data_IF_813156152160
#
_entry.id   IF_813156152160
#
_cell.length_a   1.000
_cell.length_b   1.000
_cell.length_c   1.000
_cell.angle_alpha   90.00
_cell.angle_beta   90.00
_cell.angle_gamma   90.00
#
_symmetry.space_group_name_H-M   'P 1'
#
loop_
_entity.id
_entity.type
_entity.pdbx_description
1 polymer ?
#
# COMPACT_ATOMS: atom_id res chain seq x y z
N UNK A 1 -24.63 2.82 -14.82
CA UNK A 1 -23.60 2.68 -13.54
C UNK A 1 -23.01 1.63 -13.75
N UNK A 2 -22.99 0.24 -13.68
CA UNK A 2 -22.79 -1.00 -14.49
C UNK A 2 -20.45 -0.91 -14.90
N UNK A 3 -20.72 -0.15 -15.91
CA UNK A 3 -19.72 0.36 -17.01
C UNK A 3 -18.50 1.46 -16.02
N UNK A 4 -18.95 2.21 -14.91
CA UNK A 4 -18.61 2.90 -13.80
C UNK A 4 -17.89 2.02 -13.36
N UNK A 5 -18.50 0.79 -12.75
CA UNK A 5 -18.41 0.23 -11.56
C UNK A 5 -17.03 -0.94 -12.10
N UNK A 6 -17.27 -1.85 -13.00
CA UNK A 6 -15.94 -2.36 -13.79
C UNK A 6 -15.01 -2.05 -14.67
N UNK A 7 -14.99 -0.38 -15.13
CA UNK A 7 -14.16 0.25 -15.41
C UNK A 7 -13.24 1.00 -14.84
N UNK A 8 -13.34 0.82 -13.18
CA UNK A 8 -12.91 1.60 -12.08
C UNK A 8 -12.60 3.22 -11.96
N UNK A 9 -13.80 3.57 -13.15
CA UNK A 9 -13.76 4.71 -13.28
C UNK A 9 -14.48 5.70 -12.01
N UNK A 10 -15.66 5.48 -11.22
CA UNK A 10 -15.92 5.89 -10.20
C UNK A 10 -15.04 6.80 -9.24
N UNK A 11 -13.93 7.02 -9.30
CA UNK A 11 -13.21 7.91 -8.56
C UNK A 11 -13.52 9.31 -8.93
N UNK A 12 -13.83 8.79 -9.84
CA UNK A 12 -14.13 10.65 -10.59
C UNK A 12 -15.50 11.49 -10.35
N UNK A 13 -16.43 10.70 -10.06
CA UNK A 13 -17.43 10.75 -9.47
C UNK A 13 -18.13 10.56 -8.30
N UNK A 14 -18.14 11.99 -7.53
CA UNK A 14 -18.50 11.93 -6.40
C UNK A 14 -20.03 11.52 -5.75
N UNK A 15 -21.03 10.97 -6.91
CA UNK A 15 -21.89 10.31 -6.55
C UNK A 15 -21.37 8.12 -6.65
N UNK A 16 -20.29 8.27 -7.09
CA UNK A 16 -20.19 6.69 -7.31
C UNK A 16 -19.20 5.99 -6.60
N UNK A 17 -18.14 7.14 -5.97
CA UNK A 17 -17.10 7.12 -6.16
C UNK A 17 -17.13 5.61 -4.42
N UNK A 18 -17.85 5.82 -3.61
CA UNK A 18 -18.52 4.93 -2.35
C UNK A 18 -19.27 3.79 -2.88
N UNK A 19 -19.90 3.44 -4.47
CA UNK A 19 -20.68 2.70 -4.78
C UNK A 19 -20.16 1.40 -4.98
N UNK A 20 -21.06 0.25 -4.89
CA UNK A 20 -20.51 -0.76 -5.48
C UNK A 20 -19.98 -1.17 -4.09
N UNK A 21 -18.18 -1.50 -4.24
CA UNK A 21 -17.78 -1.94 -3.38
C UNK A 21 -16.89 -0.89 -2.59
N UNK A 22 -17.26 -0.29 -1.76
CA UNK A 22 -16.89 0.91 -1.26
C UNK A 22 -15.19 1.03 -0.65
N UNK A 23 -14.63 -0.12 -0.68
CA UNK A 23 -12.76 -0.24 -0.73
C UNK A 23 -12.46 -0.13 -1.97
N UNK A 24 -12.95 -0.11 -3.24
CA UNK A 24 -12.31 -0.36 -4.71
C UNK A 24 -12.27 1.33 -5.08
N UNK A 25 -12.36 2.76 -4.45
CA UNK A 25 -11.53 3.46 -4.59
C UNK A 25 -9.75 3.55 -4.73
N UNK A 26 -9.64 2.83 -3.75
CA UNK A 26 -8.07 2.41 -3.39
C UNK A 26 -7.75 1.67 -4.90
N UNK A 27 -8.66 0.50 -5.51
CA UNK A 27 -8.18 -0.04 -6.44
C UNK A 27 -8.08 0.87 -7.67
N UNK A 28 -9.39 1.59 -7.72
CA UNK A 28 -8.85 2.69 -9.25
C UNK A 28 -7.56 3.38 -9.11
N UNK A 29 -7.12 3.50 -7.90
CA UNK A 29 -6.21 4.39 -7.64
C UNK A 29 -4.68 3.72 -7.84
N UNK A 30 -4.62 2.20 -7.26
CA UNK A 30 -4.16 1.49 -8.09
C UNK A 30 -3.60 1.18 -9.28
N UNK A 31 -4.58 0.58 -10.05
CA UNK A 31 -4.59 0.46 -11.63
C UNK A 31 -4.19 1.38 -12.20
N UNK A 32 -4.57 2.97 -11.60
CA UNK A 32 -4.17 3.75 -12.47
C UNK A 32 -2.61 4.19 -12.40
N UNK A 33 -2.13 3.57 -11.37
CA UNK A 33 -0.59 3.90 -11.08
C UNK A 33 0.36 3.03 -11.93
N UNK A 34 -0.07 1.66 -11.87
CA UNK A 34 0.32 0.25 -13.10
C UNK A 34 0.12 0.85 -14.44
N UNK A 35 -0.75 1.32 -14.87
CA UNK A 35 -0.49 1.77 -16.27
C UNK A 35 -0.29 3.04 -16.76
N UNK A 36 0.24 4.19 -15.14
CA UNK A 36 1.04 5.22 -15.16
C UNK A 36 2.33 4.71 -15.30
N UNK A 37 3.21 3.54 -14.32
CA UNK A 37 4.64 3.01 -14.56
C UNK A 37 5.33 3.10 -15.62
N UNK A 38 4.84 2.35 -16.71
CA UNK A 38 5.52 1.99 -18.18
C UNK A 38 5.94 3.47 -18.63
N UNK A 39 4.77 4.69 -18.39
CA UNK A 39 5.14 5.63 -19.18
C UNK A 39 6.61 6.12 -18.44
N UNK A 40 6.71 6.26 -16.56
CA UNK A 40 6.94 7.25 -15.68
C UNK A 40 8.65 6.16 -16.74
N UNK A 41 8.09 5.18 -16.33
CA UNK A 41 9.82 4.25 -16.46
C UNK A 41 10.67 4.79 -18.16
N UNK A 42 9.57 4.63 -18.60
CA UNK A 42 10.18 5.08 -20.32
C UNK A 42 10.80 6.73 -20.29
N UNK A 43 9.86 7.54 -19.37
CA UNK A 43 10.38 8.99 -19.26
C UNK A 43 11.97 9.02 -18.47
N UNK A 44 11.81 8.49 -17.19
CA UNK A 44 13.54 7.93 -16.90
C UNK A 44 14.14 7.84 -17.43
N UNK A 45 14.23 6.83 -18.26
CA UNK A 45 14.99 6.00 -19.32
C UNK A 45 15.26 7.64 -20.02
N UNK A 46 14.81 8.01 -20.92
CA UNK A 46 14.54 9.14 -22.17
C UNK A 46 15.54 10.34 -21.12
N UNK A 47 15.46 10.79 -20.08
CA UNK A 47 15.86 11.95 -19.49
C UNK A 47 17.10 11.37 -18.84
N UNK A 48 17.61 10.50 -18.83
CA UNK A 48 18.99 9.76 -18.39
C UNK A 48 19.95 10.40 -18.52
N UNK A 49 20.32 11.00 -19.73
CA UNK A 49 21.03 11.94 -20.00
C UNK A 49 22.61 11.91 -19.47
N UNK A 50 23.19 10.61 -19.57
CA UNK A 50 24.41 10.76 -19.08
C UNK A 50 24.85 10.14 -18.02
N UNK A 51 23.37 10.65 -17.04
CA UNK A 51 23.30 10.40 -15.62
C UNK A 51 23.94 8.81 -14.58
N UNK A 52 23.94 8.70 -13.79
CA UNK A 52 24.12 7.55 -12.90
C UNK A 52 22.36 7.11 -13.08
N UNK A 53 22.42 5.73 -13.21
CA UNK A 53 20.83 5.31 -13.26
C UNK A 53 20.34 5.39 -12.00
N UNK A 54 20.98 5.07 -11.05
CA UNK A 54 20.03 5.68 -9.17
C UNK A 54 19.90 6.70 -9.08
N UNK A 55 21.06 8.29 -9.50
CA UNK A 55 20.36 9.30 -9.38
C UNK A 55 18.86 10.18 -10.17
N UNK A 56 18.85 9.66 -11.22
CA UNK A 56 17.74 9.47 -11.95
C UNK A 56 16.36 8.87 -11.31
N UNK A 57 16.77 7.59 -11.12
CA UNK A 57 15.92 6.69 -10.27
C UNK A 57 15.08 7.92 -8.73
N UNK A 58 16.50 8.06 -7.81
CA UNK A 58 15.89 9.17 -6.90
C UNK A 58 15.49 10.51 -7.21
N UNK A 59 15.93 11.26 -8.30
CA UNK A 59 15.27 12.40 -8.49
C UNK A 59 13.80 12.27 -9.05
N UNK A 60 13.48 11.10 -9.75
CA UNK A 60 12.19 10.93 -10.15
C UNK A 60 11.08 10.71 -9.20
N UNK A 61 11.79 9.64 -8.04
CA UNK A 61 10.93 9.63 -7.21
C UNK A 61 10.72 10.47 -5.85
N UNK A 62 11.46 11.35 -6.22
CA UNK A 62 11.49 13.28 -5.38
C UNK A 62 10.45 13.86 -6.23
N UNK A 63 10.56 13.88 -7.21
CA UNK A 63 9.50 14.38 -7.81
C UNK A 63 8.27 14.19 -7.48
N UNK A 64 7.63 13.18 -8.02
CA UNK A 64 6.50 12.52 -7.87
C UNK A 64 6.16 12.72 -6.31
N UNK A 65 7.24 12.72 -5.07
CA UNK A 65 7.01 12.73 -3.80
C UNK A 65 6.21 14.42 -4.01
N UNK A 66 7.32 15.27 -4.03
CA UNK A 66 7.09 16.70 -4.11
C UNK A 66 5.88 17.24 -4.70
N UNK A 67 6.12 16.78 -6.16
CA UNK A 67 4.72 16.09 -7.45
C UNK A 67 3.45 15.75 -6.70
N UNK A 68 3.21 15.42 -6.00
CA UNK A 68 1.92 14.96 -4.78
C UNK A 68 1.14 16.25 -3.91
N UNK A 69 2.46 16.36 -3.27
CA UNK A 69 2.39 17.50 -1.90
C UNK A 69 1.93 18.90 -3.16
N UNK A 70 2.76 19.29 -4.00
CA UNK A 70 2.17 20.44 -4.66
C UNK A 70 0.97 19.69 -5.48
N UNK A 71 0.07 19.09 -5.90
CA UNK A 71 -1.03 18.73 -6.31
C UNK A 71 -1.83 18.55 -5.17
N UNK A 72 -1.61 18.28 -4.12
CA UNK A 72 -2.89 18.50 -2.98
C UNK A 72 -3.13 19.47 -2.22
N UNK A 73 -1.99 20.67 -2.51
CA UNK A 73 -2.16 21.91 -1.98
C UNK A 73 -2.82 23.14 -2.74
N UNK A 74 -2.71 22.48 -4.51
CA UNK A 74 -3.15 23.48 -5.29
C UNK A 74 -4.74 22.61 -5.31
N UNK A 75 -5.27 21.40 -5.19
CA UNK A 75 -6.66 21.51 -5.45
C UNK A 75 -6.67 21.61 -4.34
N UNK A 76 -6.56 21.29 -3.21
CA UNK A 76 -7.65 21.90 -1.59
C UNK A 76 -7.62 23.51 -1.62
N UNK A 77 -6.72 23.87 -2.26
CA UNK A 77 -6.70 25.58 -2.23
C UNK A 77 -7.88 26.25 -3.63
N UNK A 78 -8.51 25.31 -4.15
CA UNK A 78 -9.45 25.22 -5.17
C UNK A 78 -10.81 25.02 -4.87
N UNK A 79 -10.71 23.92 -3.61
CA UNK A 79 -12.24 23.51 -3.22
C UNK A 79 -12.49 22.07 -3.90
N UNK A 80 -11.38 21.67 -4.90
CA UNK A 80 -11.38 20.22 -5.19
C UNK A 80 -11.08 18.99 -4.48
N UNK A 81 -12.13 18.88 -3.43
CA UNK A 81 -12.05 17.68 -2.77
C UNK A 81 -12.00 16.72 -2.87
N UNK A 82 -12.73 16.16 -3.60
CA UNK A 82 -12.78 14.63 -4.89
C UNK A 82 -11.45 14.61 -5.32
N UNK A 83 -10.65 15.18 -5.97
CA UNK A 83 -9.17 15.44 -6.08
C UNK A 83 -8.32 14.49 -5.13
N UNK A 84 -8.32 14.09 -4.04
CA UNK A 84 -7.93 13.47 -2.59
C UNK A 84 -7.62 12.50 -3.03
N UNK A 85 -8.56 11.90 -3.36
CA UNK A 85 -8.78 10.44 -4.06
C UNK A 85 -8.04 9.80 -5.13
N UNK A 86 -7.34 10.97 -5.86
CA UNK A 86 -7.23 10.47 -6.87
C UNK A 86 -5.25 10.16 -7.14
N UNK A 87 -5.11 9.21 -7.98
CA UNK A 87 -3.41 8.92 -8.61
C UNK A 87 -2.66 10.13 -7.94
N UNK A 88 -2.72 11.31 -8.00
CA UNK A 88 -1.68 12.78 -8.16
C UNK A 88 -1.58 12.68 -7.08
N UNK A 89 -2.63 12.20 -5.91
CA UNK A 89 -2.90 12.98 -4.45
C UNK A 89 -2.29 11.46 -4.17
N UNK A 90 -2.12 10.64 -4.07
CA UNK A 90 -1.21 9.38 -3.35
C UNK A 90 0.11 9.11 -4.23
N UNK A 91 0.69 9.97 -5.03
CA UNK A 91 2.18 9.30 -5.65
C UNK A 91 3.18 9.71 -4.79
N UNK A 92 3.32 10.33 -3.77
CA UNK A 92 4.08 9.98 -2.26
C UNK A 92 4.32 8.90 -1.90
N UNK A 93 2.96 8.18 -1.53
CA UNK A 93 3.02 6.74 -0.66
C UNK A 93 3.43 5.85 -1.56
N UNK A 94 2.79 6.04 -3.34
CA UNK A 94 3.81 4.76 -4.22
C UNK A 94 5.16 5.92 -4.12
N UNK A 95 5.79 6.44 -3.98
CA UNK A 95 6.97 7.06 -4.27
C UNK A 95 8.17 6.68 -2.71
N UNK A 96 7.26 6.58 -1.66
CA UNK A 96 8.05 5.75 -0.52
C UNK A 96 7.97 4.03 -0.86
N UNK A 97 6.88 3.55 -1.31
CA UNK A 97 7.88 2.41 -1.91
C UNK A 97 8.61 2.49 -2.52
N UNK A 98 8.42 3.37 -4.03
CA UNK A 98 9.62 2.96 -5.27
C UNK A 98 11.17 3.62 -4.57
N UNK A 99 10.88 4.08 -3.49
CA UNK A 99 11.99 4.62 -2.45
C UNK A 99 12.89 2.99 -2.30
N UNK A 100 12.34 2.53 -1.42
CA UNK A 100 12.29 1.46 -0.53
C UNK A 100 13.13 0.40 -1.88
N UNK A 101 12.18 0.40 -3.13
CA UNK A 101 12.75 -0.22 -3.50
C UNK A 101 14.25 -0.19 -4.39
N UNK A 102 14.53 0.87 -4.66
CA UNK A 102 16.16 1.52 -5.67
C UNK A 102 16.47 1.59 -4.16
N UNK A 103 16.64 2.04 -2.51
CA UNK A 103 17.47 1.54 -1.76
C UNK A 103 17.54 0.53 -1.73
N UNK A 104 16.68 -1.13 -1.48
CA UNK A 104 17.08 -2.42 -1.85
C UNK A 104 18.13 -3.09 -2.89
N UNK A 105 17.76 -2.09 -3.89
CA UNK A 105 18.38 -2.99 -5.20
C UNK A 105 19.92 -2.22 -5.18
N UNK A 106 20.01 -1.16 -4.29
CA UNK A 106 21.48 -0.11 -4.08
C UNK A 106 22.32 -0.97 -3.22
N UNK A 107 21.64 -1.47 -1.96
CA UNK A 107 22.23 -2.23 -1.36
C UNK A 107 22.88 -3.35 -1.66
N UNK A 108 22.39 -4.07 -2.59
CA UNK A 108 22.73 -5.43 -3.04
C UNK A 108 23.35 -5.16 -4.13
N UNK A 109 23.40 -3.82 -4.77
CA UNK A 109 24.92 -3.58 -5.88
C UNK A 109 25.84 -3.02 -4.75
N UNK A 110 26.15 -2.97 -3.83
CA UNK A 110 27.08 -2.80 -2.80
C UNK A 110 27.67 -0.94 -3.59
N UNK A 111 26.23 -0.21 -3.45
CA UNK A 111 26.50 1.11 -3.61
C UNK A 111 26.11 1.89 -2.41
N UNK A 112 25.42 1.21 -1.48
CA UNK A 112 25.55 1.64 -0.10
C UNK A 112 26.35 2.27 0.18
N UNK A 113 26.20 3.52 0.67
CA UNK A 113 28.19 4.03 1.65
C UNK A 113 27.58 3.78 2.70
N UNK A 114 28.46 4.47 3.59
CA UNK A 114 28.92 4.62 5.11
C UNK A 114 27.53 4.48 5.86
N UNK A 115 26.44 5.56 5.02
CA UNK A 115 24.98 5.44 6.36
C UNK A 115 24.23 4.43 6.12
N UNK A 116 24.80 3.58 5.26
CA UNK A 116 23.90 1.62 5.71
C UNK A 116 24.22 1.23 6.80
N UNK A 117 25.47 1.25 7.72
CA UNK A 117 25.68 0.72 8.64
C UNK A 117 24.97 1.48 9.83
N UNK A 118 24.32 2.42 9.59
CA UNK A 118 23.55 3.63 10.42
C UNK A 118 22.52 2.79 10.59
N UNK A 119 21.58 1.80 9.52
CA UNK A 119 20.43 1.24 9.18
C UNK A 119 20.23 0.24 10.34
N UNK A 120 18.75 0.67 11.00
CA UNK A 120 18.54 -0.55 12.17
C UNK A 120 18.54 -1.92 11.26
N UNK A 121 18.64 -3.21 11.76
CA UNK A 121 18.89 -4.00 11.00
C UNK A 121 17.32 -5.04 11.78
N UNK A 122 17.07 -4.46 13.06
CA UNK A 122 15.82 -5.03 13.91
C UNK A 122 14.77 -4.95 13.62
N UNK A 123 13.76 -5.37 12.82
CA UNK A 123 12.43 -4.70 12.81
C UNK A 123 11.70 -4.31 13.76
N UNK A 124 11.98 -4.52 15.03
CA UNK A 124 11.65 -4.14 16.60
C UNK A 124 11.63 -2.85 16.29
N UNK A 125 12.81 -2.24 16.10
CA UNK A 125 12.91 -0.78 16.34
C UNK A 125 12.49 -0.09 15.38
N UNK A 126 11.94 -0.16 13.84
CA UNK A 126 11.22 0.38 13.02
C UNK A 126 9.77 -0.46 13.29
N UNK A 127 9.16 -1.03 14.06
CA UNK A 127 7.81 -0.85 14.53
C UNK A 127 7.54 -0.23 15.98
N UNK A 128 8.53 -0.28 16.83
CA UNK A 128 8.66 0.56 17.80
C UNK A 128 8.38 2.25 17.38
N UNK A 129 9.11 2.79 16.72
CA UNK A 129 9.13 4.06 15.73
C UNK A 129 7.48 3.95 15.26
N UNK A 130 7.39 3.18 14.27
CA UNK A 130 5.45 3.02 13.91
C UNK A 130 4.66 3.21 14.72
N UNK A 131 4.92 2.71 15.93
CA UNK A 131 3.94 2.62 17.19
C UNK A 131 3.67 3.68 17.74
N UNK A 132 4.82 4.32 18.16
CA UNK A 132 5.07 5.55 19.16
C UNK A 132 5.09 6.61 17.91
N UNK A 133 4.76 6.87 16.62
CA UNK A 133 4.20 8.00 16.02
C UNK A 133 2.50 7.45 16.09
N UNK A 134 2.35 6.10 15.60
CA UNK A 134 0.55 5.95 15.63
C UNK A 134 0.22 6.23 16.69
N UNK A 135 0.48 6.31 17.74
CA UNK A 135 0.29 6.74 19.50
C UNK A 135 0.47 8.02 19.51
N UNK A 136 1.26 8.92 18.77
CA UNK A 136 1.49 10.51 18.81
C UNK A 136 0.28 10.68 18.14
N UNK A 137 0.07 10.34 16.69
CA UNK A 137 -1.29 10.52 15.48
C UNK A 137 -2.50 10.57 16.22
N UNK A 138 -2.59 9.64 16.86
CA UNK A 138 -3.88 9.06 17.59
C UNK A 138 -4.10 9.99 18.79
N UNK A 139 -3.21 10.87 19.56
CA UNK A 139 -3.55 11.60 20.47
C UNK A 139 -3.86 13.09 19.82
N UNK A 140 -4.05 13.44 18.50
CA UNK A 140 -3.87 14.78 18.09
C UNK A 140 -5.22 15.04 17.77
N UNK A 141 -6.22 14.32 18.48
CA UNK A 141 -7.86 14.89 18.68
C UNK A 141 -7.76 15.25 17.36
N UNK A 142 -7.65 14.17 16.15
CA UNK A 142 -8.26 14.25 14.43
C UNK A 142 -9.54 13.80 14.85
N UNK A 143 -10.18 14.73 14.04
CA UNK A 143 -11.72 14.39 13.49
C UNK A 143 -12.10 13.24 13.30
N UNK A 144 -12.96 12.78 13.85
CA UNK A 144 -13.30 10.81 13.66
C UNK A 144 -14.47 11.36 13.10
N UNK A 145 -14.95 12.42 11.96
CA UNK A 145 -16.46 12.38 11.41
C UNK A 145 -15.48 13.18 9.74
N UNK A 146 -16.37 12.88 8.90
CA UNK A 146 -15.78 13.65 7.66
C UNK A 146 -16.74 14.78 7.46
N UNK A 147 -16.37 15.66 8.78
CA UNK A 147 -16.90 17.47 8.66
C UNK A 147 -15.38 18.07 9.05
N UNK A 148 -15.26 18.89 7.64
CA UNK A 148 -14.19 19.49 8.18
C UNK A 148 -13.29 19.74 8.66
N UNK A 149 -12.28 18.48 8.31
CA UNK A 149 -11.24 18.57 8.49
C UNK A 149 -10.12 20.04 7.70
N UNK A 150 -9.03 20.82 8.83
CA UNK A 150 -8.76 21.97 8.31
C UNK A 150 -7.84 21.14 7.22
N UNK A 151 -7.55 21.43 5.94
CA UNK A 151 -6.53 21.13 4.96
C UNK A 151 -5.17 20.70 5.84
N UNK A 152 -4.94 21.45 6.81
CA UNK A 152 -3.27 20.92 7.37
C UNK A 152 -3.64 19.78 8.00
N UNK A 153 -4.48 19.82 8.99
CA UNK A 153 -4.77 18.58 9.56
C UNK A 153 -4.80 16.76 8.26
N UNK A 154 -5.37 17.53 7.60
CA UNK A 154 -5.69 16.39 6.36
C UNK A 154 -4.30 16.06 5.95
N UNK A 155 -3.77 16.75 5.98
CA UNK A 155 -2.19 16.52 4.91
C UNK A 155 -1.26 16.55 5.98
N UNK A 156 -1.32 16.67 7.15
CA UNK A 156 -0.55 15.71 8.45
C UNK A 156 -0.91 14.64 8.42
N UNK A 157 -2.22 14.03 8.79
CA UNK A 157 -2.38 12.76 8.75
C UNK A 157 -2.05 12.11 7.55
N UNK A 158 -1.94 12.43 6.65
CA UNK A 158 -1.81 11.59 5.41
C UNK A 158 -0.27 11.61 5.57
N UNK A 159 1.01 12.00 5.64
CA UNK A 159 1.75 12.32 5.67
C UNK A 159 2.14 11.44 6.70
N UNK A 160 1.76 11.52 7.99
CA UNK A 160 2.25 10.62 8.92
C UNK A 160 1.72 9.05 8.74
N UNK A 161 0.56 9.10 8.34
CA UNK A 161 0.01 7.69 7.78
C UNK A 161 0.85 6.93 6.60
N UNK A 162 1.55 7.80 6.00
CA UNK A 162 2.43 7.34 4.51
C UNK A 162 4.04 7.08 5.52
N UNK A 163 3.80 8.12 6.50
CA UNK A 163 5.32 7.35 7.30
C UNK A 163 5.56 5.92 8.18
N UNK A 164 4.40 6.12 8.81
CA UNK A 164 3.65 5.00 9.49
C UNK A 164 4.20 3.69 8.37
N UNK A 165 2.95 3.55 7.30
CA UNK A 165 2.91 2.86 6.23
C UNK A 165 4.71 2.28 6.09
N UNK A 166 5.64 3.35 5.62
CA UNK A 166 6.83 2.96 5.43
C UNK A 166 7.54 2.56 6.48
N UNK A 167 7.49 2.90 7.92
CA UNK A 167 8.43 2.33 8.69
C UNK A 167 7.85 0.73 8.88
N UNK A 168 6.60 0.34 8.81
CA UNK A 168 5.74 -1.02 8.87
C UNK A 168 6.73 -1.85 8.01
N UNK A 169 6.70 -1.40 6.37
CA UNK A 169 7.30 -2.02 5.46
C UNK A 169 8.97 -2.09 5.29
N UNK A 170 9.10 -1.31 5.66
CA UNK A 170 11.10 -0.60 5.08
C UNK A 170 11.69 -2.03 6.09
N UNK A 171 11.49 -2.50 6.97
CA UNK A 171 12.31 -3.79 7.24
C UNK A 171 12.14 -5.13 6.58
N UNK A 172 10.93 -5.18 6.08
CA UNK A 172 10.61 -6.34 5.02
C UNK A 172 11.15 -5.91 3.72
N UNK A 173 11.44 -5.27 3.30
CA UNK A 173 12.02 -5.20 1.98
C UNK A 173 13.59 -4.56 2.24
N UNK A 174 13.95 -3.89 3.00
CA UNK A 174 15.64 -4.15 3.49
C UNK A 174 16.39 -4.58 3.61
N UNK A 175 15.80 -5.44 4.73
CA UNK A 175 16.19 -6.55 5.53
C UNK A 175 15.67 -8.32 5.47
N UNK A 176 15.30 -8.43 4.00
CA UNK A 176 14.75 -9.88 3.95
C UNK A 176 15.75 -11.10 4.56
N UNK A 177 17.08 -11.04 5.06
CA UNK A 177 17.98 -11.96 5.47
C UNK A 177 18.20 -11.46 6.78
N UNK A 178 18.09 -11.03 7.64
CA UNK A 178 17.89 -10.55 9.00
C UNK A 178 16.74 -11.57 9.46
N UNK A 179 17.77 -12.66 10.29
CA UNK A 179 16.78 -13.44 11.33
C UNK A 179 15.89 -12.71 12.15
N UNK A 180 15.32 -13.07 13.01
CA UNK A 180 14.50 -12.79 14.38
C UNK A 180 12.90 -13.09 14.45
N UNK A 181 12.55 -12.97 15.85
CA UNK A 181 11.42 -13.56 16.54
C UNK A 181 10.06 -12.64 15.23
N UNK A 182 10.33 -11.33 14.89
CA UNK A 182 8.94 -10.71 14.32
C UNK A 182 9.22 -11.61 12.90
N UNK A 183 10.21 -11.96 12.35
CA UNK A 183 9.99 -12.95 11.02
C UNK A 183 9.57 -14.28 10.98
N UNK A 184 9.65 -14.89 12.37
CA UNK A 184 9.48 -16.42 12.71
C UNK A 184 8.03 -16.22 12.36
N UNK A 185 7.26 -14.96 13.09
CA UNK A 185 6.16 -14.69 13.54
C UNK A 185 5.23 -14.46 11.91
N UNK A 186 5.70 -13.63 11.23
CA UNK A 186 5.22 -13.31 10.09
C UNK A 186 5.49 -14.49 9.17
N UNK A 187 6.70 -15.59 9.19
CA UNK A 187 6.58 -16.78 8.85
C UNK A 187 5.47 -17.75 8.64
N UNK A 188 4.83 -17.49 9.79
CA UNK A 188 4.08 -18.55 10.73
C UNK A 188 3.04 -18.75 9.87
N UNK A 189 2.38 -20.20 9.32
CA UNK A 189 1.17 -20.78 8.56
C UNK A 189 0.16 -19.88 9.08
N UNK A 190 -0.56 -19.26 9.85
CA UNK A 190 -1.67 -18.17 10.12
C UNK A 190 -1.67 -17.06 9.40
N UNK A 191 -0.18 -16.32 9.78
CA UNK A 191 -0.01 -15.11 8.64
C UNK A 191 0.24 -15.16 7.41
N UNK A 192 0.58 -16.64 6.84
CA UNK A 192 0.85 -16.74 5.39
C UNK A 192 -1.13 -17.28 5.19
N UNK A 193 -1.69 -17.90 5.99
CA UNK A 193 -3.03 -18.11 5.30
C UNK A 193 -3.92 -16.46 5.39
N UNK A 194 -3.54 -15.77 6.27
CA UNK A 194 -3.99 -14.32 6.25
C UNK A 194 -3.86 -13.75 4.79
N UNK A 195 -2.16 -13.88 4.29
CA UNK A 195 -1.73 -13.28 3.50
C UNK A 195 -2.35 -13.72 2.16
N UNK A 196 -2.81 -14.94 2.29
CA UNK A 196 -3.05 -15.56 0.92
C UNK A 196 -4.28 -14.94 0.64
N UNK A 197 -5.41 -14.76 1.69
CA UNK A 197 -6.63 -14.26 1.67
C UNK A 197 -6.86 -13.06 2.01
N UNK A 198 -5.35 -12.03 2.17
CA UNK A 198 -5.64 -10.70 1.93
C UNK A 198 -6.18 -9.83 1.20
N UNK A 199 -7.21 -10.26 0.31
CA UNK A 199 -7.60 -9.21 -1.24
C UNK A 199 -8.80 -9.45 -0.79
N UNK A 200 -9.28 -11.29 -0.56
CA UNK A 200 -10.55 -10.51 0.15
C UNK A 200 -10.98 -10.26 1.63
N UNK A 201 -10.30 -10.13 2.38
CA UNK A 201 -10.23 -9.79 3.83
C UNK A 201 -10.49 -7.53 3.61
N UNK A 202 -9.72 -7.01 2.51
CA UNK A 202 -9.76 -6.18 1.92
C UNK A 202 -11.02 -5.84 1.10
N UNK A 203 -11.36 -6.67 0.43
CA UNK A 203 -13.41 -6.39 -0.08
C UNK A 203 -13.90 -6.07 0.97
N UNK A 204 -14.24 -7.45 1.95
CA UNK A 204 -15.37 -7.92 2.40
C UNK A 204 -15.44 -6.69 4.08
N UNK A 205 -14.30 -5.79 4.39
CA UNK A 205 -13.91 -5.61 5.80
C UNK A 205 -15.03 -4.46 5.87
N UNK A 206 -15.38 -3.12 4.86
CA UNK A 206 -15.96 -1.96 5.22
C UNK A 206 -17.49 -2.60 5.03
N UNK A 207 -17.89 -3.41 4.36
CA UNK A 207 -19.29 -3.76 3.84
C UNK A 207 -19.91 -4.17 5.15
N UNK A 208 -18.83 -5.46 6.11
CA UNK A 208 -19.66 -6.08 7.25
C UNK A 208 -19.34 -5.53 8.51
N UNK A 209 -18.37 -4.02 8.60
CA UNK A 209 -18.37 -3.15 9.53
C UNK A 209 -19.49 -2.45 9.75
N UNK A 210 -20.07 -2.12 8.60
CA UNK A 210 -21.19 -1.19 8.19
C UNK A 210 -22.99 -1.91 8.25
N UNK A 211 -22.49 -3.54 7.80
CA UNK A 211 -23.40 -4.39 8.09
C UNK A 211 -24.17 -4.83 9.42
N UNK A 212 -22.95 -4.56 10.65
CA UNK A 212 -23.00 -5.05 12.30
C UNK A 212 -23.33 -4.11 12.42
N UNK A 213 -22.77 -2.75 12.20
CA UNK A 213 -23.24 -1.32 12.75
C UNK A 213 -24.89 -1.26 12.60
N UNK A 214 -25.22 -1.65 11.45
CA UNK A 214 -26.61 -1.49 11.48
C UNK A 214 -27.36 -2.66 11.91
N UNK A 215 -27.10 -3.88 12.40
CA UNK A 215 -27.69 -4.80 13.85
C UNK A 215 -27.78 -4.45 14.62
N UNK A 216 -26.52 -3.72 14.77
CA UNK A 216 -26.08 -2.92 16.47
C UNK A 216 -26.83 -2.06 17.02
N UNK A 217 -27.65 -1.44 16.41
CA UNK A 217 -28.33 0.06 16.47
C UNK A 217 -28.26 1.34 15.71
N UNK A 218 -27.57 0.95 14.45
CA UNK A 218 -28.00 2.14 13.50
C UNK A 218 -27.17 3.34 12.97
N UNK A 219 -25.92 3.49 14.25
CA UNK A 219 -25.42 4.44 14.10
C UNK A 219 -24.21 4.73 14.35
N UNK A 220 -22.97 5.04 13.33
CA UNK A 220 -21.62 4.54 13.88
C UNK A 220 -20.75 5.11 14.75
N UNK A 221 -21.54 6.16 15.38
CA UNK A 221 -20.90 6.50 16.51
C UNK A 221 -21.52 6.08 18.01
N UNK A 222 -22.68 4.90 17.80
CA UNK A 222 -23.18 4.07 19.13
C UNK A 222 -23.07 2.99 19.27
N UNK A 223 -22.44 2.13 18.22
CA UNK A 223 -22.63 0.94 17.93
C UNK A 223 -21.80 0.52 19.11
N UNK A 224 -21.40 -0.14 20.07
CA UNK A 224 -20.31 -0.57 20.98
C UNK A 224 -19.19 -1.32 19.93
N UNK A 225 -18.34 -1.10 20.10
CA UNK A 225 -16.32 -1.22 19.72
C UNK A 225 -16.65 -3.09 19.65
N UNK A 226 -16.52 -3.85 20.87
CA UNK A 226 -16.27 -5.11 20.63
C UNK A 226 -16.86 -5.89 19.93
N UNK A 227 -18.63 -5.71 20.22
CA UNK A 227 -19.62 -5.90 19.32
C UNK A 227 -19.34 -6.30 18.03
N UNK A 228 -19.08 -4.81 17.40
CA UNK A 228 -18.94 -4.43 15.70
C UNK A 228 -17.57 -5.27 15.72
N UNK A 229 -16.45 -4.72 16.44
CA UNK A 229 -15.03 -5.67 15.98
C UNK A 229 -14.98 -7.27 15.35
N UNK A 230 -15.55 -7.82 16.91
CA UNK A 230 -15.94 -9.22 16.97
C UNK A 230 -16.87 -9.46 15.55
N UNK A 231 -17.72 -8.96 15.29
CA UNK A 231 -18.60 -9.89 14.07
C UNK A 231 -18.31 -9.34 12.93
N UNK A 232 -17.60 -7.99 12.42
CA UNK A 232 -16.88 -7.54 11.31
C UNK A 232 -15.39 -8.25 10.91
N UNK A 233 -15.04 -8.90 11.89
CA UNK A 233 -13.86 -9.73 11.74
C UNK A 233 -13.94 -10.70 11.33
N UNK A 234 -15.04 -12.02 12.33
CA UNK A 234 -15.49 -13.05 12.03
C UNK A 234 -16.10 -13.09 10.58
N UNK A 235 -17.01 -12.53 10.38
CA UNK A 235 -17.77 -12.51 8.39
C UNK A 235 -16.77 -11.56 7.28
N UNK A 236 -15.77 -10.95 7.88
CA UNK A 236 -14.72 -11.14 6.92
C UNK A 236 -13.96 -12.35 6.53
N UNK A 237 -13.22 -12.46 7.72
CA UNK A 237 -12.72 -13.89 7.15
C UNK A 237 -13.07 -15.03 6.51
N UNK A 238 -14.50 -15.21 7.39
CA UNK A 238 -15.11 -16.28 6.62
C UNK A 238 -15.38 -15.86 5.45
N UNK A 239 -15.85 -14.45 4.80
CA UNK A 239 -16.42 -14.10 3.19
C UNK A 239 -14.97 -14.02 2.57
N UNK A 240 -13.98 -13.80 2.67
CA UNK A 240 -12.17 -13.54 2.11
C UNK A 240 -12.32 -15.22 2.02
N UNK A 241 -12.17 -15.91 2.78
CA UNK A 241 -12.17 -17.32 2.76
C UNK A 241 -12.66 -18.70 1.75
N UNK A 242 -14.31 -17.59 1.97
CA UNK A 242 -15.15 -18.18 1.23
C UNK A 242 -14.97 -17.68 -0.38
N UNK A 243 -14.80 -17.13 -0.64
CA UNK A 243 -14.30 -16.07 -2.16
C UNK A 243 -12.93 -16.78 -2.68
N UNK A 244 -11.93 -16.75 -1.60
CA UNK A 244 -10.47 -17.30 -2.26
C UNK A 244 -10.64 -18.92 -2.73
N UNK A 245 -11.67 -19.79 -1.64
CA UNK A 245 -11.97 -21.08 -2.22
C UNK A 245 -12.40 -21.03 -3.67
N UNK A 246 -13.46 -20.35 -4.05
CA UNK A 246 -14.46 -20.72 -4.28
C UNK A 246 -14.36 -19.67 -5.87
N UNK A 247 -13.33 -18.71 -5.77
CA UNK A 247 -13.35 -17.95 -6.87
C UNK A 247 -11.73 -17.57 -7.19
N UNK A 248 -11.14 -17.20 -6.18
CA UNK A 248 -9.75 -17.12 -6.36
C UNK A 248 -8.95 -18.36 -6.89
N UNK A 249 -9.03 -19.20 -6.25
CA UNK A 249 -8.17 -20.42 -6.27
C UNK A 249 -8.70 -21.37 -7.51
N UNK A 250 -9.58 -21.53 -7.85
CA UNK A 250 -10.30 -22.03 -9.82
C UNK A 250 -9.39 -21.25 -10.36
N UNK A 251 -9.57 -20.14 -10.30
CA UNK A 251 -8.75 -19.18 -11.55
C UNK A 251 -7.78 -18.37 -11.61
N UNK A 252 -6.80 -18.87 -10.36
CA UNK A 252 -5.70 -18.98 -10.30
C UNK A 252 -4.62 -20.59 -10.81
N UNK A 253 -5.65 -21.21 -10.33
CA UNK A 253 -5.16 -22.86 -11.03
C UNK A 253 -5.59 -23.23 -12.66
N UNK A 254 -6.19 -22.46 -13.05
CA UNK A 254 -7.06 -22.31 -14.37
C UNK A 254 -6.10 -21.69 -15.47
N UNK A 255 -5.32 -21.16 -15.34
CA UNK A 255 -4.31 -20.72 -15.96
C UNK A 255 -3.11 -21.63 -16.37
N UNK A 256 -2.90 -21.68 -18.02
CA UNK A 256 -2.49 -22.40 -18.14
C UNK A 256 -0.23 -21.58 -17.97
N UNK A 257 0.20 -22.34 -17.38
CA UNK A 257 1.93 -22.02 -17.09
C UNK A 257 2.16 -21.35 -18.68
N UNK A 258 2.30 -20.16 -18.51
CA UNK A 258 3.03 -19.49 -19.74
C UNK A 258 4.38 -20.13 -19.75
N UNK A 259 4.60 -20.41 -20.79
CA UNK A 259 6.14 -21.21 -20.89
C UNK A 259 6.45 -19.65 -21.65
N UNK A 260 7.13 -18.70 -21.32
CA UNK A 260 7.67 -17.85 -22.13
C UNK A 260 8.47 -16.81 -21.17
N UNK A 261 9.03 -16.87 -20.38
CA UNK A 261 10.08 -15.64 -19.18
C UNK A 261 11.45 -16.26 -19.32
N UNK A 262 12.10 -17.01 -20.17
CA UNK A 262 13.96 -16.89 -20.29
C UNK A 262 14.36 -15.99 -20.24
N UNK A 263 14.33 -15.06 -19.80
CA UNK A 263 15.36 -13.82 -19.16
C UNK A 263 15.89 -13.13 -18.55
N UNK A 264 15.44 -12.86 -17.43
CA UNK A 264 15.93 -12.72 -16.06
C UNK A 264 16.24 -13.52 -15.09
N UNK A 265 16.63 -14.97 -15.10
CA UNK A 265 16.75 -15.61 -14.48
C UNK A 265 17.55 -16.56 -14.40
N UNK A 266 18.49 -16.17 -15.68
CA UNK A 266 19.91 -17.21 -15.94
C UNK A 266 20.96 -16.15 -16.11
N UNK A 267 21.59 -15.87 -14.57
CA UNK A 267 22.59 -15.49 -14.10
C UNK A 267 22.53 -15.40 -12.89
N UNK A 268 22.56 -16.67 -12.41
CA UNK A 268 23.19 -17.57 -11.24
C UNK A 268 24.51 -18.35 -11.45
N UNK A 269 25.46 -17.66 -11.42
CA UNK A 269 26.76 -19.28 -11.62
C UNK A 269 26.12 -20.07 -10.38
N UNK A 270 26.11 -21.03 -10.79
CA UNK A 270 26.31 -22.29 -9.59
C UNK A 270 28.07 -22.67 -10.16
N UNK A 271 28.77 -22.34 -8.79
CA UNK A 271 30.19 -22.73 -8.40
C UNK A 271 30.24 -23.89 -8.27
N UNK A 272 30.89 -24.70 -8.84
CA UNK A 272 31.95 -25.87 -7.93
C UNK A 272 30.95 -26.83 -7.48
N UNK A 273 31.30 -27.96 -8.22
CA UNK A 273 31.23 -29.00 -8.11
C UNK A 273 32.76 -29.13 -6.66
N UNK A 274 32.76 -30.38 -6.05
CA UNK A 274 33.83 -30.60 -5.11
C UNK A 274 34.16 -32.16 -5.61
N UNK A 275 35.09 -32.04 -6.53
CA UNK A 275 36.60 -32.92 -6.19
C UNK A 275 37.64 -32.76 -6.29
#
# INVERSE_FOLDING_TARGET
>A
DGIIFFSLTQIYSGQHIFGGLAPAWSLCTELTFYLFLPVYAWLVQRWRAGWPRLRVELLGVAALYVGSGVFRIVMSSRGYGLSNDWLPSYLDVFALGMLLAVVSVAVERGMAGQWWSLVPRDAAVWWAAALALFIAVSNLGMPMAIVDVSPAKYFTHHLLAGTIGALIVCPAVLHDNAGGLIRQVLSSRPLRALGVISYGIFLWHVPWIFQVEKWTGGHAYFADFWPVLFWAVVLTLLSAWLTYVLIERPLLTSRPRERGGSGVAAAIPSGTAAE
#
